data_IF_936075579631
#
_entry.id   IF_936075579631
#
_cell.length_a   1.000
_cell.length_b   1.000
_cell.length_c   1.000
_cell.angle_alpha   90.00
_cell.angle_beta   90.00
_cell.angle_gamma   90.00
#
_symmetry.space_group_name_H-M   'P 1'
#
loop_
_entity.id
_entity.type
_entity.pdbx_description
1 polymer ?
#
# COMPACT_ATOMS: atom_id res chain seq x y z
N UNK A 1 -35.52 0.08 -2.63
CA UNK A 1 -34.94 1.37 -3.05
C UNK A 1 -33.26 1.67 -3.11
N UNK A 2 -32.45 1.86 -4.18
CA UNK A 2 -31.38 0.98 -4.91
C UNK A 2 -30.47 2.14 -3.99
N UNK A 3 -29.50 2.23 -3.34
CA UNK A 3 -28.66 2.89 -2.85
C UNK A 3 -27.05 3.01 -4.27
N UNK A 4 -27.11 3.59 -4.63
CA UNK A 4 -26.61 3.75 -5.91
C UNK A 4 -24.92 4.40 -4.84
N UNK A 5 -23.80 3.19 -4.80
CA UNK A 5 -22.87 3.21 -4.45
C UNK A 5 -22.20 4.51 -6.02
N UNK A 6 -21.81 5.64 -4.31
CA UNK A 6 -21.25 6.81 -5.81
C UNK A 6 -19.20 6.82 -5.57
N UNK A 7 -19.49 6.63 -6.91
CA UNK A 7 -17.91 6.46 -7.04
C UNK A 7 -16.95 7.26 -6.93
N UNK A 8 -16.61 7.61 -5.71
CA UNK A 8 -16.09 8.70 -5.11
C UNK A 8 -15.91 8.68 -3.83
N UNK A 9 -15.71 7.75 -2.87
CA UNK A 9 -15.53 7.90 -1.76
C UNK A 9 -14.11 7.67 -1.38
N UNK A 10 -13.73 8.57 -0.99
CA UNK A 10 -11.93 8.75 -0.65
C UNK A 10 -11.69 8.39 1.16
N UNK A 11 -12.34 8.33 1.80
CA UNK A 11 -12.48 7.17 3.33
C UNK A 11 -13.60 6.41 3.21
N UNK A 12 -13.30 5.51 3.74
CA UNK A 12 -14.62 4.36 3.87
C UNK A 12 -14.82 4.60 5.35
N UNK A 13 -15.82 5.27 6.24
CA UNK A 13 -16.55 5.62 7.41
C UNK A 13 -17.43 4.72 7.77
N UNK A 14 -17.19 3.66 8.57
CA UNK A 14 -18.14 2.74 9.51
C UNK A 14 -19.17 3.79 9.80
N UNK A 15 -19.90 2.95 10.39
CA UNK A 15 -21.40 3.44 10.54
C UNK A 15 -21.33 4.06 12.68
N UNK A 16 -20.27 3.42 13.06
CA UNK A 16 -20.07 3.83 14.23
C UNK A 16 -19.18 4.73 14.50
N UNK A 17 -18.39 5.18 13.39
CA UNK A 17 -17.69 6.31 13.05
C UNK A 17 -18.42 7.86 12.90
N UNK A 18 -19.18 7.24 11.72
CA UNK A 18 -20.15 8.47 11.46
C UNK A 18 -21.11 8.83 12.23
N UNK A 19 -21.70 8.16 13.22
CA UNK A 19 -22.49 8.44 14.80
C UNK A 19 -21.76 9.11 15.28
N UNK A 20 -20.63 8.32 15.87
CA UNK A 20 -20.28 9.51 16.96
C UNK A 20 -19.22 10.90 16.17
N UNK A 21 -19.22 11.18 15.25
CA UNK A 21 -18.34 12.31 14.46
C UNK A 21 -19.78 13.23 14.32
N UNK A 22 -21.10 12.54 14.29
CA UNK A 22 -22.31 13.76 14.25
C UNK A 22 -22.60 13.85 15.51
N UNK A 23 -22.54 13.15 16.33
CA UNK A 23 -22.50 13.78 17.97
C UNK A 23 -21.40 14.49 18.44
N UNK A 24 -20.50 14.65 17.75
CA UNK A 24 -19.43 15.39 18.11
C UNK A 24 -19.45 17.06 17.50
N UNK A 25 -20.29 17.06 16.62
CA UNK A 25 -20.46 18.06 15.65
C UNK A 25 -22.03 18.65 16.91
N UNK A 26 -23.15 18.11 17.05
CA UNK A 26 -24.01 18.45 17.29
C UNK A 26 -23.92 19.11 18.75
N UNK A 27 -22.61 18.28 19.47
CA UNK A 27 -22.33 18.77 21.06
C UNK A 27 -21.82 19.72 21.33
N UNK A 28 -21.09 19.94 19.67
CA UNK A 28 -20.31 21.84 19.91
C UNK A 28 -21.34 22.74 19.70
N UNK A 29 -22.72 22.86 19.71
CA UNK A 29 -23.64 23.73 19.26
C UNK A 29 -23.69 24.45 17.93
N UNK A 30 -22.72 23.58 16.63
CA UNK A 30 -22.65 24.40 15.26
C UNK A 30 -23.45 23.12 14.52
N UNK A 31 -24.74 23.12 13.95
CA UNK A 31 -25.28 22.38 13.30
C UNK A 31 -24.45 22.38 11.85
N UNK A 32 -24.18 21.57 10.90
CA UNK A 32 -23.66 21.78 9.58
C UNK A 32 -21.87 22.31 9.98
N UNK A 33 -20.99 22.30 10.95
CA UNK A 33 -19.51 21.81 10.52
C UNK A 33 -19.28 20.71 9.72
N UNK A 34 -18.46 20.91 8.55
CA UNK A 34 -17.55 20.19 8.10
C UNK A 34 -16.32 19.49 8.94
N UNK A 35 -16.03 18.43 8.81
CA UNK A 35 -14.56 17.72 9.41
C UNK A 35 -13.44 17.61 7.79
N UNK A 36 -12.62 18.72 8.32
CA UNK A 36 -11.09 18.46 7.56
C UNK A 36 -10.48 17.21 8.12
N UNK A 37 -10.01 16.24 7.20
CA UNK A 37 -9.12 15.54 6.93
C UNK A 37 -7.78 16.02 6.62
N UNK A 38 -6.66 15.94 8.07
CA UNK A 38 -5.20 16.27 7.69
C UNK A 38 -3.94 15.60 7.93
N UNK A 39 -3.10 15.69 7.37
CA UNK A 39 -1.89 14.47 8.10
C UNK A 39 -0.82 15.50 8.52
N UNK A 40 -0.72 15.13 9.70
CA UNK A 40 0.40 15.40 10.45
C UNK A 40 1.73 14.86 10.33
N UNK A 41 1.86 13.68 9.70
CA UNK A 41 2.88 13.12 10.21
C UNK A 41 3.23 11.89 9.62
N UNK A 42 4.34 11.08 9.26
CA UNK A 42 3.90 9.51 9.02
C UNK A 42 4.27 8.50 9.79
N UNK A 43 3.57 7.58 10.60
CA UNK A 43 3.78 6.54 11.31
C UNK A 43 4.93 5.99 10.90
N UNK A 44 6.08 5.31 12.33
CA UNK A 44 7.03 4.24 11.39
C UNK A 44 6.21 2.82 11.34
N UNK A 45 6.74 2.35 10.51
CA UNK A 45 6.75 1.30 9.54
C UNK A 45 5.35 1.49 8.74
N UNK A 46 5.30 2.77 8.52
CA UNK A 46 4.45 2.81 7.03
C UNK A 46 2.98 3.52 7.58
N UNK A 47 1.95 4.42 6.94
CA UNK A 47 1.11 5.07 6.95
C UNK A 47 1.11 6.17 7.70
N UNK A 48 -0.34 7.04 8.16
CA UNK A 48 -0.15 8.59 8.07
C UNK A 48 -0.74 8.50 9.83
N UNK A 49 0.38 9.18 10.64
CA UNK A 49 -1.37 10.07 11.53
C UNK A 49 -1.76 11.63 10.82
N UNK A 50 -3.44 10.90 11.05
CA UNK A 50 -4.29 11.97 10.65
C UNK A 50 -4.90 12.17 11.36
N UNK A 51 -5.40 13.67 11.38
CA UNK A 51 -5.97 14.59 12.38
C UNK A 51 -7.41 14.61 11.74
N UNK A 52 -8.37 14.79 12.49
CA UNK A 52 -9.81 15.44 11.81
C UNK A 52 -9.61 16.76 12.63
N UNK A 53 -10.34 17.94 12.24
CA UNK A 53 -10.47 19.54 12.21
C UNK A 53 -12.15 19.87 11.85
N UNK A 54 -12.66 20.22 12.86
CA UNK A 54 -14.28 20.43 12.52
C UNK A 54 -13.92 22.21 12.07
N UNK A 55 -14.70 22.58 11.13
CA UNK A 55 -14.50 23.66 10.23
C UNK A 55 -16.04 24.06 9.80
N UNK A 56 -16.17 25.30 9.58
CA UNK A 56 -17.30 25.82 8.79
C UNK A 56 -16.91 25.61 7.50
N UNK A 57 -18.21 24.99 6.90
CA UNK A 57 -18.39 24.67 5.46
C UNK A 57 -17.90 26.27 4.29
N UNK A 58 -18.23 26.99 4.67
CA UNK A 58 -18.09 28.54 4.50
C UNK A 58 -16.33 28.41 4.25
N UNK A 59 -15.63 28.32 4.61
CA UNK A 59 -13.64 28.01 5.03
C UNK A 59 -13.48 26.87 3.61
N UNK A 60 -14.15 26.47 3.60
CA UNK A 60 -13.34 25.33 2.50
C UNK A 60 -13.36 26.09 0.80
N UNK A 61 -11.86 25.75 0.63
CA UNK A 61 -11.51 26.44 -0.78
C UNK A 61 -12.26 25.71 -1.83
N UNK A 62 -12.00 26.17 -3.38
CA UNK A 62 -12.72 25.30 -4.55
C UNK A 62 -11.63 24.47 -4.28
N UNK A 63 -10.68 24.15 -4.59
CA UNK A 63 -9.31 23.16 -4.22
C UNK A 63 -9.80 21.80 -3.51
N UNK A 64 -10.58 22.20 -2.77
CA UNK A 64 -10.82 20.97 -1.45
C UNK A 64 -11.46 19.89 -1.97
N UNK A 65 -11.52 18.75 -1.96
CA UNK A 65 -12.51 17.50 -2.27
C UNK A 65 -13.33 17.53 -0.91
N UNK A 66 -14.43 16.77 -1.49
CA UNK A 66 -15.44 16.78 -0.50
C UNK A 66 -16.20 15.54 -0.45
N UNK A 67 -16.62 15.40 0.36
CA UNK A 67 -16.72 13.44 0.52
C UNK A 67 -18.01 13.63 1.47
N UNK A 68 -19.48 13.66 1.26
CA UNK A 68 -20.53 13.85 2.03
C UNK A 68 -20.66 12.48 3.19
N UNK A 69 -20.80 12.07 4.15
CA UNK A 69 -20.85 11.44 5.05
C UNK A 69 -22.32 11.78 6.06
N UNK A 70 -23.66 11.08 5.31
CA UNK A 70 -24.49 11.12 5.84
C UNK A 70 -25.21 12.70 6.44
N UNK A 71 -24.90 13.64 7.51
CA UNK A 71 -25.21 14.23 8.24
C UNK A 71 -24.02 15.32 8.25
N UNK A 72 -22.60 14.95 7.78
CA UNK A 72 -21.98 16.47 7.23
C UNK A 72 -21.00 15.84 6.34
N UNK A 73 -20.18 16.73 6.26
CA UNK A 73 -19.04 16.95 5.30
C UNK A 73 -17.90 16.26 5.36
N UNK A 74 -16.35 15.59 4.94
CA UNK A 74 -15.48 15.49 5.27
C UNK A 74 -14.71 16.35 3.92
N UNK A 75 -13.71 17.04 4.17
CA UNK A 75 -12.84 18.08 3.66
C UNK A 75 -11.18 17.28 3.24
N UNK A 76 -10.92 17.91 2.09
CA UNK A 76 -9.48 16.44 2.06
C UNK A 76 -8.93 18.20 1.01
N UNK A 77 -7.15 18.08 0.73
CA UNK A 77 -6.84 18.50 -0.13
C UNK A 77 -6.65 17.90 -0.93
N UNK A 78 -6.09 17.80 -2.25
CA UNK A 78 -6.16 16.96 -2.80
C UNK A 78 -4.93 15.60 -2.76
N UNK A 79 -3.41 16.16 -2.20
CA UNK A 79 -2.33 15.73 -1.71
C UNK A 79 -3.02 14.42 -0.47
N UNK A 80 -3.69 14.97 0.48
CA UNK A 80 -3.90 14.47 1.15
C UNK A 80 -4.81 13.45 1.09
N UNK A 81 -5.74 13.56 0.11
CA UNK A 81 -6.92 12.76 -0.56
C UNK A 81 -6.21 11.59 -1.24
N UNK A 82 -5.28 11.66 -1.98
CA UNK A 82 -4.83 10.53 -2.45
C UNK A 82 -3.58 9.30 -1.15
N UNK A 83 -3.33 10.70 -0.27
CA UNK A 83 -2.56 9.96 0.68
C UNK A 83 -3.33 8.98 1.66
N UNK A 84 -4.89 8.62 1.58
CA UNK A 84 -5.59 8.32 2.28
C UNK A 84 -7.08 7.71 1.58
N UNK A 85 -6.53 7.66 0.22
CA UNK A 85 -7.82 7.14 -0.54
C UNK A 85 -7.77 5.60 -0.26
N UNK A 86 -9.38 4.87 -0.04
CA UNK A 86 -9.36 3.81 0.16
C UNK A 86 -9.53 3.30 2.17
N UNK A 87 -8.57 4.13 2.79
CA UNK A 87 -8.74 3.94 4.43
C UNK A 87 -10.19 3.88 4.93
N UNK A 88 -10.66 3.27 6.00
CA UNK A 88 -11.16 2.98 6.93
C UNK A 88 -11.03 3.48 8.06
N UNK A 89 -12.11 4.04 8.36
CA UNK A 89 -12.15 4.68 9.61
C UNK A 89 -13.21 4.01 10.39
N UNK A 90 -12.80 3.41 11.32
CA UNK A 90 -13.81 2.87 12.30
C UNK A 90 -13.20 3.79 13.83
N UNK A 91 -14.75 3.40 14.16
CA UNK A 91 -14.82 4.22 16.62
C UNK A 91 -15.17 2.80 17.23
N UNK A 92 -14.33 2.80 17.95
CA UNK A 92 -14.20 2.05 19.31
C UNK A 92 -14.19 2.24 20.46
N UNK A 93 -15.13 2.16 21.19
CA UNK A 93 -15.96 2.52 22.28
C UNK A 93 -15.08 1.67 23.86
N UNK A 94 -14.58 0.76 23.21
CA UNK A 94 -14.30 -0.51 24.57
C UNK A 94 -12.79 -0.41 24.64
N UNK A 95 -12.10 0.02 23.67
CA UNK A 95 -10.84 0.29 24.00
C UNK A 95 -10.36 1.45 24.89
N UNK A 96 -9.34 1.03 25.71
CA UNK A 96 -9.03 1.48 26.54
C UNK A 96 -8.35 3.37 27.06
N UNK A 97 -8.25 4.01 25.28
CA UNK A 97 -8.74 5.06 25.15
C UNK A 97 -9.66 4.77 23.98
N UNK A 98 -11.10 5.50 24.42
CA UNK A 98 -12.10 5.74 23.57
C UNK A 98 -11.51 6.15 22.32
N UNK A 99 -11.50 6.08 21.12
CA UNK A 99 -11.06 6.42 19.72
C UNK A 99 -11.14 6.02 18.32
N UNK A 100 -10.88 7.17 17.58
CA UNK A 100 -10.79 7.02 15.94
C UNK A 100 -9.87 5.79 15.64
N UNK A 101 -9.72 4.97 14.93
CA UNK A 101 -9.06 3.81 14.37
C UNK A 101 -8.36 3.96 12.88
N UNK A 102 -7.80 4.51 12.09
CA UNK A 102 -7.81 4.45 10.89
C UNK A 102 -6.70 3.51 10.17
N UNK A 103 -7.71 2.56 9.76
CA UNK A 103 -6.58 1.44 9.10
C UNK A 103 -6.66 1.81 7.27
N UNK A 104 -5.35 1.83 6.66
CA UNK A 104 -5.20 2.69 5.43
C UNK A 104 -4.46 0.95 4.60
N UNK A 105 -5.42 1.16 3.62
CA UNK A 105 -5.06 0.05 2.92
C UNK A 105 -3.74 -0.04 2.79
N UNK A 106 -2.73 -1.50 2.49
CA UNK A 106 -1.60 -1.38 2.20
C UNK A 106 -1.41 -0.95 0.90
N UNK A 107 -0.79 -0.04 0.75
CA UNK A 107 -0.48 0.52 -0.45
C UNK A 107 0.76 -0.16 -0.72
N UNK A 108 -0.27 -0.17 -2.29
CA UNK A 108 0.69 -1.80 -3.20
C UNK A 108 2.29 -1.03 -3.52
N UNK A 109 3.12 -1.44 -2.80
CA UNK A 109 4.47 -1.08 -3.18
C UNK A 109 4.84 -1.88 -5.06
N UNK A 110 3.57 -3.03 -5.52
CA UNK A 110 3.52 -3.37 -6.66
C UNK A 110 3.58 -2.16 -7.84
N UNK A 111 4.28 -2.38 -8.52
CA UNK A 111 3.74 -1.71 -10.28
C UNK A 111 2.21 -1.76 -10.48
N UNK A 112 2.03 -0.72 -11.30
CA UNK A 112 0.07 -0.76 -11.78
C UNK A 112 0.39 -2.25 -12.43
N UNK A 113 -0.82 -2.72 -12.43
CA UNK A 113 -1.40 -3.78 -13.21
C UNK A 113 -0.64 -4.80 -12.48
N UNK A 114 -0.11 -5.14 -11.73
CA UNK A 114 0.87 -6.43 -11.23
C UNK A 114 0.11 -6.43 -9.09
N UNK A 115 -1.49 -7.20 -9.23
CA UNK A 115 -2.00 -7.58 -7.99
C UNK A 115 -1.41 -8.70 -7.10
N UNK A 116 -1.41 -8.19 -6.37
CA UNK A 116 -0.72 -9.75 -5.39
C UNK A 116 -2.20 -10.24 -4.89
N UNK A 117 -2.22 -11.59 -4.69
CA UNK A 117 -3.47 -12.67 -4.30
C UNK A 117 -3.23 -12.59 -2.95
N UNK A 118 -4.80 -12.13 -2.05
CA UNK A 118 -4.32 -11.23 -0.65
C UNK A 118 -5.98 -12.44 -0.01
N UNK A 119 -6.38 -13.75 -0.68
CA UNK A 119 -7.33 -14.71 -0.23
C UNK A 119 -6.90 -16.11 0.24
N UNK A 120 -5.57 -15.94 1.22
CA UNK A 120 -5.20 -17.20 1.00
C UNK A 120 -5.56 -17.96 2.35
N UNK A 121 -5.92 -18.98 2.22
CA UNK A 121 -6.48 -19.75 3.70
C UNK A 121 -5.97 -20.90 4.38
N UNK A 122 -4.48 -20.65 3.54
CA UNK A 122 -3.42 -21.60 4.29
C UNK A 122 -2.66 -20.39 5.14
N UNK A 123 -2.14 -20.62 6.81
CA UNK A 123 -1.33 -19.98 7.76
C UNK A 123 -0.47 -19.83 7.03
N UNK A 124 0.74 -20.65 6.66
CA UNK A 124 1.89 -20.39 5.92
C UNK A 124 1.71 -19.71 4.80
N UNK A 125 0.69 -19.81 3.87
CA UNK A 125 0.58 -18.80 2.76
C UNK A 125 0.61 -17.15 3.57
N UNK A 126 -0.23 -17.17 4.50
CA UNK A 126 -0.83 -15.74 4.89
C UNK A 126 0.16 -15.07 5.94
N UNK A 127 1.08 -15.91 6.23
CA UNK A 127 2.94 -15.02 7.05
C UNK A 127 3.98 -15.04 6.10
N UNK A 128 3.64 -15.84 4.67
CA UNK A 128 4.55 -15.55 4.07
C UNK A 128 3.75 -14.11 2.77
N UNK A 129 3.03 -14.25 3.07
CA UNK A 129 2.21 -13.22 2.27
C UNK A 129 2.66 -11.64 2.93
N UNK A 130 2.64 -12.05 4.58
CA UNK A 130 3.14 -10.73 5.18
C UNK A 130 4.50 -10.52 5.31
N UNK A 131 5.33 -11.50 4.90
CA UNK A 131 6.63 -11.26 5.47
C UNK A 131 7.14 -10.44 3.69
N UNK A 132 6.09 -10.91 2.44
CA UNK A 132 6.41 -9.88 1.13
C UNK A 132 5.94 -8.56 1.24
N UNK A 133 4.99 -8.97 1.64
CA UNK A 133 4.33 -7.34 1.86
C UNK A 133 5.25 -6.33 2.77
N UNK A 134 5.72 -6.56 4.12
CA UNK A 134 5.63 -5.59 5.02
C UNK A 134 7.74 -5.27 4.61
N UNK A 135 8.17 -6.60 4.67
CA UNK A 135 9.88 -6.57 4.73
C UNK A 135 10.54 -6.61 3.20
N UNK A 136 10.08 -7.35 2.11
CA UNK A 136 10.50 -7.97 1.24
C UNK A 136 10.51 -6.56 0.10
N UNK A 137 8.88 -6.57 -0.29
CA UNK A 137 8.73 -5.58 -1.41
C UNK A 137 8.77 -4.42 -1.10
N UNK A 138 9.20 -3.81 0.22
CA UNK A 138 9.45 -2.41 0.83
C UNK A 138 11.11 -2.05 0.49
N UNK A 139 11.63 -3.63 0.36
CA UNK A 139 13.09 -3.64 0.33
C UNK A 139 13.58 -3.61 -1.24
N UNK A 140 12.98 -4.37 -2.15
CA UNK A 140 13.45 -4.35 -3.35
C UNK A 140 12.70 -3.77 -4.21
N UNK A 141 11.38 -2.44 -3.88
CA UNK A 141 10.76 -1.14 -4.49
C UNK A 141 11.95 -0.03 -4.52
N UNK A 142 12.97 -0.14 -4.16
CA UNK A 142 14.06 1.04 -3.60
C UNK A 142 15.15 0.73 -5.25
N UNK A 143 14.71 -0.61 -5.82
CA UNK A 143 15.82 -1.05 -7.39
C UNK A 143 14.69 -1.16 -8.43
N UNK A 144 13.38 -1.26 -8.27
CA UNK A 144 12.47 -1.45 -9.14
C UNK A 144 12.00 -2.73 -9.19
N UNK A 145 12.36 -3.20 -8.44
CA UNK A 145 12.06 -4.82 -8.30
C UNK A 145 10.77 -5.06 -6.90
N UNK A 146 9.91 -6.18 -7.28
CA UNK A 146 9.11 -6.96 -6.49
C UNK A 146 9.03 -8.11 -7.16
N UNK A 147 8.12 -8.98 -5.81
CA UNK A 147 8.04 -10.14 -5.71
C UNK A 147 6.37 -10.48 -5.02
N UNK A 148 6.08 -11.38 -5.45
CA UNK A 148 4.50 -12.18 -5.80
C UNK A 148 4.87 -13.48 -5.61
N UNK A 149 3.87 -13.65 -4.33
CA UNK A 149 3.70 -15.12 -3.46
C UNK A 149 2.49 -15.84 -4.63
N UNK A 150 3.14 -16.85 -5.54
CA UNK A 150 1.86 -17.83 -6.21
C UNK A 150 1.33 -19.14 -5.86
N UNK A 151 2.10 -19.49 -4.99
CA UNK A 151 1.47 -20.91 -4.68
C UNK A 151 2.49 -21.29 -3.65
N UNK A 152 1.44 -21.85 -2.59
CA UNK A 152 1.99 -22.72 -1.35
C UNK A 152 1.68 -23.99 -1.37
N UNK A 153 2.67 -25.23 -1.54
CA UNK A 153 2.26 -26.33 -1.68
C UNK A 153 2.92 -27.25 -0.26
N UNK A 154 2.43 -27.39 0.80
CA UNK A 154 2.63 -27.78 1.88
C UNK A 154 4.25 -26.95 2.36
N UNK A 155 4.97 -27.21 2.82
CA UNK A 155 6.03 -26.19 3.03
C UNK A 155 7.30 -25.69 2.10
N UNK A 156 6.47 -26.23 0.67
CA UNK A 156 7.21 -25.24 -0.89
C UNK A 156 6.77 -24.32 -0.87
N UNK A 157 6.89 -22.85 -0.84
CA UNK A 157 6.54 -21.60 -1.55
C UNK A 157 7.33 -21.54 -3.13
N UNK A 158 5.56 -20.74 -3.76
CA UNK A 158 6.37 -20.39 -5.11
C UNK A 158 6.20 -18.79 -4.83
N UNK A 159 7.40 -18.37 -5.73
CA UNK A 159 7.02 -16.44 -6.07
C UNK A 159 7.59 -16.62 -7.33
N UNK A 160 7.11 -15.14 -7.78
CA UNK A 160 6.90 -14.99 -8.93
C UNK A 160 7.64 -13.31 -8.70
N UNK A 161 9.18 -12.97 -9.65
CA UNK A 161 9.62 -12.11 -9.31
C UNK A 161 9.44 -10.96 -10.27
N UNK A 162 9.55 -10.07 -10.74
CA UNK A 162 9.76 -8.79 -11.44
C UNK A 162 10.50 -7.21 -11.60
N UNK A 163 11.10 -6.79 -12.46
CA UNK A 163 11.82 -5.57 -12.50
C UNK A 163 13.13 -5.86 -12.08
N UNK A 164 13.32 -5.04 -11.50
CA UNK A 164 14.71 -5.45 -11.24
C UNK A 164 15.39 -6.65 -10.52
N UNK A 165 14.63 -7.41 -9.90
CA UNK A 165 14.74 -8.73 -9.17
C UNK A 165 14.28 -9.93 -10.36
N UNK A 166 13.92 -9.83 -11.96
CA UNK A 166 13.60 -10.49 -12.67
C UNK A 166 14.71 -10.70 -13.61
N UNK A 167 15.61 -9.79 -14.03
CA UNK A 167 16.53 -9.86 -14.52
C UNK A 167 17.65 -11.11 -14.40
N UNK A 168 18.68 -11.25 -15.44
CA UNK A 168 19.31 -12.31 -15.09
C UNK A 168 21.14 -11.94 -14.54
N UNK A 169 21.52 -10.44 -14.52
CA UNK A 169 22.28 -9.96 -13.78
C UNK A 169 22.83 -10.80 -12.73
N UNK A 170 24.40 -10.59 -12.40
CA UNK A 170 24.83 -11.12 -10.88
C UNK A 170 24.37 -10.21 -10.33
N UNK A 171 23.93 -9.29 -9.86
CA UNK A 171 23.08 -8.67 -9.13
C UNK A 171 21.77 -9.05 -8.53
N UNK A 172 20.93 -9.48 -9.65
CA UNK A 172 19.63 -10.09 -9.47
C UNK A 172 19.65 -11.26 -9.10
N UNK A 173 20.77 -12.32 -9.34
CA UNK A 173 20.98 -13.56 -8.41
C UNK A 173 21.40 -13.30 -6.72
N UNK A 174 21.85 -12.78 -6.38
CA UNK A 174 22.19 -11.92 -5.28
C UNK A 174 21.03 -11.17 -4.51
N UNK A 175 20.24 -10.71 -5.76
CA UNK A 175 19.18 -10.47 -4.86
C UNK A 175 18.03 -11.94 -4.48
N UNK A 176 18.11 -12.66 -5.30
CA UNK A 176 16.94 -13.18 -4.98
C UNK A 176 17.56 -14.44 -4.07
N UNK A 177 18.77 -14.50 -3.89
CA UNK A 177 19.42 -15.32 -2.56
C UNK A 177 19.19 -14.65 -1.63
N UNK A 178 18.94 -13.21 -1.49
CA UNK A 178 18.70 -11.93 -0.49
C UNK A 178 17.11 -12.39 0.09
N UNK A 179 15.95 -12.42 -1.03
CA UNK A 179 15.14 -13.19 -0.94
C UNK A 179 14.71 -14.16 0.08
N UNK A 180 14.98 -14.89 -0.75
CA UNK A 180 14.94 -16.47 0.39
C UNK A 180 15.17 -16.67 1.70
N UNK A 181 16.11 -15.98 1.43
CA UNK A 181 16.96 -16.16 2.80
C UNK A 181 16.09 -15.29 4.22
N UNK A 182 15.09 -14.32 4.02
CA UNK A 182 14.92 -13.36 4.11
C UNK A 182 14.04 -13.86 4.41
N UNK A 183 13.03 -14.56 3.43
CA UNK A 183 11.62 -15.40 3.97
C UNK A 183 11.63 -16.84 4.72
N UNK A 184 12.81 -17.21 4.53
CA UNK A 184 13.16 -18.39 5.19
C UNK A 184 13.69 -17.90 6.85
N UNK A 185 14.10 -17.08 6.90
CA UNK A 185 14.52 -16.55 8.65
C UNK A 185 13.42 -15.98 8.98
N UNK A 186 12.19 -15.31 8.62
CA UNK A 186 11.52 -14.86 9.13
C UNK A 186 10.59 -15.80 9.38
N UNK A 187 10.42 -16.96 8.54
CA UNK A 187 9.34 -17.67 8.29
C UNK A 187 10.06 -19.08 8.61
N UNK A 188 10.33 -20.02 9.47
CA UNK A 188 11.05 -20.92 9.89
C UNK A 188 10.32 -22.02 9.31
N UNK A 189 9.33 -22.28 9.08
CA UNK A 189 8.05 -23.43 8.37
C UNK A 189 8.42 -23.64 7.15
N UNK A 190 9.15 -22.78 6.06
CA UNK A 190 9.23 -22.61 4.68
C UNK A 190 10.73 -23.58 4.67
N UNK A 191 10.21 -24.57 4.04
CA UNK A 191 11.52 -25.48 3.37
C UNK A 191 12.05 -25.28 2.41
N UNK A 192 11.70 -24.79 1.39
CA UNK A 192 12.62 -24.34 0.15
C UNK A 192 11.56 -23.41 -0.62
N UNK A 193 11.96 -22.14 -1.41
CA UNK A 193 11.46 -21.30 -2.21
C UNK A 193 11.68 -21.85 -3.58
N UNK A 194 10.79 -21.68 -4.40
CA UNK A 194 10.33 -21.35 -5.94
C UNK A 194 10.45 -20.59 -6.23
N UNK A 195 11.50 -20.26 -7.55
CA UNK A 195 10.69 -19.23 -8.75
C UNK A 195 10.24 -19.57 -9.24
N UNK A 196 9.37 -19.17 -9.84
CA UNK A 196 9.02 -19.40 -11.31
C UNK A 196 8.61 -18.60 -12.26
N UNK A 197 9.47 -17.46 -12.08
CA UNK A 197 9.96 -16.26 -12.68
C UNK A 197 10.42 -16.54 -14.31
N UNK A 198 10.10 -16.35 -15.66
CA UNK A 198 10.27 -16.12 -17.11
C UNK A 198 11.92 -15.26 -16.48
N UNK A 199 13.15 -15.86 -16.93
CA UNK A 199 13.83 -14.53 -16.50
C UNK A 199 14.44 -14.48 -17.91
N UNK A 200 13.92 -15.07 -19.43
CA UNK A 200 14.70 -14.83 -20.09
C UNK A 200 14.04 -13.57 -21.05
N UNK A 201 13.06 -13.27 -20.60
CA UNK A 201 11.95 -12.43 -20.73
C UNK A 201 11.97 -10.70 -20.41
N UNK A 202 13.26 -10.63 -19.75
CA UNK A 202 13.59 -9.58 -18.39
C UNK A 202 14.21 -8.57 -19.40
N UNK A 203 13.36 -6.73 -18.93
CA UNK A 203 14.03 -5.61 -19.59
C UNK A 203 15.46 -5.06 -18.61
N UNK A 204 16.10 -5.79 -18.81
CA UNK A 204 17.99 -5.36 -17.84
C UNK A 204 18.53 -3.99 -18.66
N UNK A 205 18.22 -2.60 -18.45
CA UNK A 205 19.13 -1.63 -19.17
C UNK A 205 19.85 -1.05 -18.51
N UNK A 206 21.40 -2.16 -18.60
CA UNK A 206 22.76 -1.95 -17.95
C UNK A 206 23.82 -1.91 -19.29
N UNK A 207 23.80 -3.35 -20.59
CA UNK A 207 23.74 -2.61 -21.64
C UNK A 207 23.56 -3.01 -23.06
N UNK A 208 22.97 -1.73 -23.58
CA UNK A 208 22.83 -1.75 -24.51
C UNK A 208 24.02 -1.89 -25.28
N UNK A 209 24.48 -2.76 -26.07
CA UNK A 209 25.61 -3.47 -27.32
C UNK A 209 25.47 -2.50 -27.65
N UNK A 210 26.81 -1.07 -27.74
CA UNK A 210 27.16 0.03 -28.64
C UNK A 210 27.31 -1.28 -29.84
N UNK A 211 26.32 -0.55 -30.76
CA UNK A 211 26.72 -1.10 -32.32
C UNK A 211 28.05 -0.56 -32.58
N UNK A 212 28.30 -1.87 -33.08
CA UNK A 212 29.71 -1.59 -33.31
C UNK A 212 30.31 -0.52 -34.34
N UNK A 213 30.41 0.38 -34.54
CA UNK A 213 30.88 1.18 -35.44
C UNK A 213 32.01 2.31 -34.08
N UNK A 214 33.17 1.97 -33.93
CA UNK A 214 33.58 3.10 -33.37
C UNK A 214 35.23 2.71 -33.06
N UNK A 215 36.30 2.71 -34.21
CA UNK A 215 37.88 2.48 -34.09
C UNK A 215 38.23 3.52 -33.15
N UNK A 216 38.92 2.89 -32.03
CA UNK A 216 39.79 3.43 -31.01
C UNK A 216 40.64 3.98 -31.66
N UNK A 217 41.04 5.48 -31.62
CA UNK A 217 42.35 6.52 -31.80
C UNK A 217 43.56 5.94 -31.57
N UNK A 218 43.12 5.46 -30.24
CA UNK A 218 44.73 4.89 -29.59
C UNK A 218 45.86 3.88 -30.00
N UNK A 219 45.76 3.84 -31.07
CA UNK A 219 46.48 2.73 -32.27
C UNK A 219 47.38 3.18 -32.97
N UNK A 220 48.42 4.40 -32.66
CA UNK A 220 49.41 5.04 -33.60
C UNK A 220 50.69 5.39 -32.46
#
# INVERSE_FOLDING_TARGET
MSEALSSQDILNISPAAASKISELIETRGKPGLAVRVAIRGVLPGGGYQTEFKFQERSEATDNDLVQSVGAFELLFEPDVAEKVQGAKVDFDEERYSAGFNIEYPPRSILPPGVEARRDWEDPLAQQVQQVIDDFINPGVAGHGGWVLLKDVKGEDIYVEMGGGCQGCGMAAVTLRAGIEKAIMEAVPAVRQIIDVTDHDEGESPYYAPQTAEGASPFNQ
#
